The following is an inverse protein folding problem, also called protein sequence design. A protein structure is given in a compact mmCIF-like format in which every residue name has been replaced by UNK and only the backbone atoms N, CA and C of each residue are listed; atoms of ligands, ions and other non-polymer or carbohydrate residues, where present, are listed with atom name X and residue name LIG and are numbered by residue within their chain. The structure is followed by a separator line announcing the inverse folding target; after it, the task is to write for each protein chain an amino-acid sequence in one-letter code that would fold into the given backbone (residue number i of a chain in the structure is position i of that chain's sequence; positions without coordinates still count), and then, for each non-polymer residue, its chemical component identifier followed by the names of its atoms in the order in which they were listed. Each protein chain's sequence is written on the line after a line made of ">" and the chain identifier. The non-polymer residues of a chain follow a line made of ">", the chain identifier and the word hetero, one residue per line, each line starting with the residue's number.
data_IF_707807938413
#
_entry.id   IF_707807938413
#
_cell.length_a   1.000
_cell.length_b   1.000
_cell.length_c   1.000
_cell.angle_alpha   90.00
_cell.angle_beta   90.00
_cell.angle_gamma   90.00
#
_symmetry.space_group_name_H-M   'P 1'
#
loop_
_entity.id
_entity.type
_entity.pdbx_description
1 polymer ?
#
# COMPACT_ATOMS: atom_id res chain seq x y z
N UNK A 1 -3.89 39.49 30.25
CA UNK A 1 -4.79 38.30 30.54
C UNK A 1 -5.43 38.19 28.85
N UNK A 2 -5.69 39.13 28.39
CA UNK A 2 -6.27 39.29 26.99
C UNK A 2 -4.69 38.48 25.87
N UNK A 3 -3.60 39.43 26.18
CA UNK A 3 -2.81 39.47 24.89
C UNK A 3 -2.41 38.18 24.68
N UNK A 4 -2.54 37.10 26.01
CA UNK A 4 -1.54 35.76 26.23
C UNK A 4 -3.17 35.01 25.70
N UNK A 5 -4.33 35.04 25.53
CA UNK A 5 -5.43 34.73 24.97
C UNK A 5 -5.58 34.03 23.35
N UNK A 6 -4.83 35.39 22.84
CA UNK A 6 -4.43 35.61 20.89
C UNK A 6 -3.63 34.88 20.68
N UNK A 7 -2.27 34.75 21.67
CA UNK A 7 -1.61 34.05 21.02
C UNK A 7 -1.84 32.55 21.31
N UNK A 8 -2.69 31.77 21.90
CA UNK A 8 -3.02 30.49 21.84
C UNK A 8 -3.90 30.31 20.81
N UNK A 9 -4.51 31.59 20.83
CA UNK A 9 -5.73 30.93 19.54
C UNK A 9 -5.51 30.78 18.06
N UNK A 10 -4.27 31.37 17.88
CA UNK A 10 -3.38 31.18 16.57
C UNK A 10 -2.91 29.54 16.15
N UNK A 11 -2.48 28.84 17.56
CA UNK A 11 -2.08 27.34 17.36
C UNK A 11 -2.92 26.44 17.28
N UNK A 12 -4.07 26.42 17.08
CA UNK A 12 -5.18 25.17 17.30
C UNK A 12 -5.70 24.93 16.29
N UNK A 13 -6.17 24.06 15.79
CA UNK A 13 -6.54 23.60 14.36
C UNK A 13 -8.31 23.90 14.71
N UNK A 14 -8.71 23.88 13.46
CA UNK A 14 -9.77 24.23 12.61
C UNK A 14 -11.32 24.27 13.09
N UNK A 15 -11.38 22.96 14.18
CA UNK A 15 -12.62 22.82 14.59
C UNK A 15 -13.17 23.18 15.69
N UNK A 16 -11.82 23.47 17.08
CA UNK A 16 -12.29 23.67 18.24
C UNK A 16 -12.10 25.29 18.28
N UNK A 17 -11.46 25.99 17.18
CA UNK A 17 -11.13 27.49 17.33
C UNK A 17 -12.37 28.58 17.09
N UNK A 18 -13.30 27.86 16.32
CA UNK A 18 -14.76 28.70 16.43
C UNK A 18 -15.32 29.07 17.78
N UNK A 19 -15.15 27.71 18.39
CA UNK A 19 -15.73 28.15 20.12
C UNK A 19 -14.91 28.75 20.90
N UNK A 20 -13.92 28.58 20.85
CA UNK A 20 -12.69 29.13 21.74
C UNK A 20 -12.99 30.12 21.29
N UNK A 21 -12.43 30.73 19.95
CA UNK A 21 -12.47 32.19 19.77
C UNK A 21 -13.80 33.21 20.00
N UNK A 22 -15.17 32.39 20.08
CA UNK A 22 -16.33 33.03 20.26
C UNK A 22 -15.80 33.60 22.02
N UNK A 23 -15.70 32.48 22.84
CA UNK A 23 -15.70 32.42 24.57
C UNK A 23 -14.57 33.39 24.67
N UNK A 24 -13.65 33.49 24.01
CA UNK A 24 -12.49 34.71 23.73
C UNK A 24 -12.87 35.99 23.72
N UNK A 25 -13.59 36.09 22.83
CA UNK A 25 -14.49 37.81 22.00
C UNK A 25 -15.83 37.85 22.86
N UNK A 26 -16.07 36.90 23.89
CA UNK A 26 -17.16 36.96 24.62
C UNK A 26 -16.21 37.40 26.18
N UNK A 27 -15.40 37.24 26.92
CA UNK A 27 -14.70 37.56 27.50
C UNK A 27 -14.02 38.43 27.19
N UNK A 28 -13.67 39.31 26.43
CA UNK A 28 -12.82 40.41 26.24
C UNK A 28 -14.22 41.49 25.80
N UNK A 29 -15.44 41.76 25.64
CA UNK A 29 -16.66 42.31 25.64
C UNK A 29 -16.98 42.40 26.59
N UNK A 30 -16.70 41.47 27.53
CA UNK A 30 -17.54 41.88 29.17
C UNK A 30 -16.57 42.33 29.89
N UNK A 31 -14.89 42.35 29.54
CA UNK A 31 -13.91 43.50 30.23
C UNK A 31 -14.54 44.78 29.77
N UNK A 32 -14.70 44.96 28.24
CA UNK A 32 -15.00 46.50 27.90
C UNK A 32 -15.81 46.73 28.44
N UNK A 33 -17.09 46.14 28.63
CA UNK A 33 -18.30 46.36 29.29
C UNK A 33 -17.93 47.02 30.50
N UNK A 34 -17.25 46.19 31.19
CA UNK A 34 -16.79 46.34 33.05
C UNK A 34 -16.09 47.77 32.58
N UNK A 35 -14.88 48.08 31.93
CA UNK A 35 -14.24 49.40 31.67
C UNK A 35 -15.21 50.75 31.12
N UNK A 36 -16.09 50.60 30.30
CA UNK A 36 -16.93 51.33 30.04
C UNK A 36 -17.93 51.90 31.36
N UNK A 37 -18.44 51.01 32.07
CA UNK A 37 -19.32 51.22 33.08
C UNK A 37 -18.63 51.71 34.00
N UNK A 38 -17.15 51.50 34.59
CA UNK A 38 -16.40 52.05 35.40
C UNK A 38 -16.02 53.88 35.17
N UNK A 39 -16.18 53.68 33.80
CA UNK A 39 -15.71 55.35 33.33
C UNK A 39 -17.15 55.97 33.93
N UNK A 40 -18.27 55.39 33.30
CA UNK A 40 -19.97 56.01 33.42
C UNK A 40 -20.13 56.28 34.91
N UNK A 41 -19.60 55.54 35.94
CA UNK A 41 -20.08 55.42 37.09
C UNK A 41 -19.00 56.53 37.68
N UNK A 42 -18.05 56.46 37.33
CA UNK A 42 -17.07 57.93 37.89
C UNK A 42 -17.76 59.50 37.49
N UNK A 43 -18.42 59.68 36.50
CA UNK A 43 -19.49 60.70 36.50
C UNK A 43 -20.88 60.38 36.87
N UNK A 44 -21.39 59.24 37.25
CA UNK A 44 -22.60 59.31 37.87
C UNK A 44 -22.95 58.88 39.46
N UNK A 45 -21.39 59.29 39.93
CA UNK A 45 -21.86 59.26 41.64
C UNK A 45 -22.37 60.17 42.34
N UNK A 46 -23.03 60.96 41.52
CA UNK A 46 -24.58 61.67 42.55
C UNK A 46 -25.53 61.23 42.76
N UNK A 47 -26.10 59.94 42.35
CA UNK A 47 -27.39 59.76 42.39
C UNK A 47 -27.49 57.98 42.38
N UNK A 48 -26.74 57.06 42.40
CA UNK A 48 -27.18 55.87 42.12
C UNK A 48 -26.14 54.42 42.31
N UNK A 49 -25.80 54.21 43.81
CA UNK A 49 -24.73 53.50 44.10
C UNK A 49 -24.72 51.89 44.34
N UNK A 50 -25.96 51.32 45.04
CA UNK A 50 -26.12 50.30 44.66
C UNK A 50 -26.39 49.51 43.64
N UNK A 51 -27.27 49.67 43.14
CA UNK A 51 -27.59 48.89 40.94
C UNK A 51 -26.25 48.62 40.83
N UNK A 52 -25.16 49.93 40.27
CA UNK A 52 -24.02 49.70 40.14
C UNK A 52 -23.13 48.55 40.90
N UNK A 53 -23.16 48.24 42.04
CA UNK A 53 -22.94 47.06 42.46
C UNK A 53 -22.98 45.73 42.53
N UNK A 54 -24.40 45.55 42.16
CA UNK A 54 -24.93 44.33 41.79
C UNK A 54 -24.73 43.83 40.44
N UNK A 55 -24.32 45.02 39.46
CA UNK A 55 -24.31 44.63 38.32
C UNK A 55 -22.75 44.48 37.66
N UNK A 56 -21.91 45.07 38.24
CA UNK A 56 -20.48 44.85 38.74
C UNK A 56 -20.50 43.27 39.37
N UNK A 57 -21.14 42.63 40.44
CA UNK A 57 -21.08 41.20 40.99
C UNK A 57 -20.97 40.22 39.91
N UNK A 58 -22.47 40.61 38.99
CA UNK A 58 -23.10 39.53 37.73
C UNK A 58 -21.96 39.74 36.97
N UNK A 59 -21.27 40.68 36.10
CA UNK A 59 -20.11 40.91 35.09
C UNK A 59 -19.43 39.93 35.56
N UNK A 60 -18.57 40.16 36.83
CA UNK A 60 -17.65 39.27 37.46
C UNK A 60 -17.92 37.75 37.21
N UNK A 61 -19.61 37.32 38.16
CA UNK A 61 -19.52 35.92 37.70
C UNK A 61 -19.57 35.34 36.39
N UNK A 62 -20.05 36.31 35.11
CA UNK A 62 -20.27 36.15 34.00
C UNK A 62 -18.65 35.61 33.32
N UNK A 63 -17.72 36.66 34.02
CA UNK A 63 -16.79 36.23 33.56
C UNK A 63 -15.84 35.04 33.43
N UNK A 64 -16.07 34.53 35.43
CA UNK A 64 -16.36 33.11 35.58
C UNK A 64 -16.52 32.44 34.94
N UNK A 65 -17.53 32.30 34.62
CA UNK A 65 -18.10 31.51 34.40
C UNK A 65 -17.77 31.19 32.39
N UNK A 66 -17.31 31.84 31.86
CA UNK A 66 -16.53 32.13 30.85
C UNK A 66 -15.11 31.59 31.07
N UNK A 67 -14.50 32.12 31.64
CA UNK A 67 -13.22 31.49 31.68
C UNK A 67 -13.34 29.40 32.30
N UNK A 68 -14.35 29.17 33.31
CA UNK A 68 -14.51 27.69 33.70
C UNK A 68 -14.51 27.09 32.12
N UNK A 69 -15.76 27.68 31.38
CA UNK A 69 -15.81 27.34 29.97
C UNK A 69 -14.20 27.05 29.29
N UNK A 70 -13.61 28.15 28.75
CA UNK A 70 -12.62 28.02 28.36
C UNK A 70 -11.29 27.04 28.77
N UNK A 71 -11.32 26.65 30.35
CA UNK A 71 -10.48 25.89 30.93
C UNK A 71 -11.05 24.27 30.30
N UNK A 72 -11.92 24.49 30.53
CA UNK A 72 -12.60 23.05 30.09
C UNK A 72 -12.60 22.42 28.65
N UNK A 73 -12.68 23.48 27.91
CA UNK A 73 -12.74 23.37 26.21
C UNK A 73 -11.00 22.81 25.94
N UNK A 74 -10.28 24.14 26.32
CA UNK A 74 -8.65 23.57 26.35
C UNK A 74 -8.18 22.45 26.81
N UNK A 75 -8.62 22.03 27.97
CA UNK A 75 -8.20 20.18 28.47
C UNK A 75 -8.82 19.44 27.77
N UNK A 76 -9.93 19.69 26.92
CA UNK A 76 -10.65 18.52 26.19
C UNK A 76 -10.02 18.51 24.78
N UNK A 77 -9.60 19.93 24.58
CA UNK A 77 -8.99 20.33 23.54
C UNK A 77 -7.55 19.69 23.36
N UNK A 78 -6.51 19.60 24.65
CA UNK A 78 -5.08 19.06 24.79
C UNK A 78 -5.10 17.84 25.14
N UNK A 79 -6.14 16.71 25.82
CA UNK A 79 -6.67 15.73 25.80
C UNK A 79 -6.85 15.18 24.63
N UNK A 80 -7.54 15.56 23.52
CA UNK A 80 -7.81 15.17 22.27
C UNK A 80 -6.14 14.56 21.27
N UNK A 81 -6.12 15.86 21.32
CA UNK A 81 -4.36 15.97 20.58
C UNK A 81 -3.32 14.93 21.12
N UNK A 82 -3.61 14.81 22.85
CA UNK A 82 -2.85 13.56 23.49
C UNK A 82 -3.01 12.31 22.88
N UNK A 83 -4.27 12.30 23.33
CA UNK A 83 -4.83 10.63 22.28
C UNK A 83 -4.62 10.82 21.13
N UNK A 84 -5.17 11.54 19.98
CA UNK A 84 -4.49 11.02 18.41
C UNK A 84 -2.92 11.00 18.49
N UNK A 85 -1.98 11.54 19.43
CA UNK A 85 -0.65 11.98 19.16
C UNK A 85 0.03 10.18 19.88
N UNK A 86 -0.88 9.43 21.14
CA UNK A 86 -0.65 8.57 21.93
C UNK A 86 -1.14 7.25 20.69
N UNK A 87 -2.17 7.27 19.77
CA UNK A 87 -2.53 6.07 18.67
C UNK A 87 -1.42 6.47 17.92
N UNK A 88 -0.90 7.30 17.37
CA UNK A 88 0.13 7.52 16.25
C UNK A 88 1.25 6.72 16.81
N UNK A 89 1.65 6.83 18.05
CA UNK A 89 2.43 6.14 18.56
C UNK A 89 2.48 4.79 18.59
N UNK A 90 0.89 4.39 19.28
CA UNK A 90 1.67 2.85 18.86
C UNK A 90 1.11 2.34 18.12
N UNK A 91 0.22 2.61 17.19
CA UNK A 91 0.38 2.25 15.77
C UNK A 91 1.51 1.87 15.25
N UNK A 92 2.59 3.24 15.24
CA UNK A 92 4.12 3.00 15.08
C UNK A 92 5.13 2.24 15.42
N UNK A 93 4.58 1.69 16.52
CA UNK A 93 5.29 1.04 17.62
C UNK A 93 5.06 -0.91 17.24
N UNK A 94 4.10 -0.86 16.42
CA UNK A 94 4.05 -2.19 15.63
C UNK A 94 5.55 -2.25 14.54
N UNK A 95 5.71 -1.40 14.17
CA UNK A 95 7.33 -1.21 13.44
C UNK A 95 6.65 -2.07 11.91
N UNK A 96 5.28 -1.02 11.24
CA UNK A 96 4.67 -1.03 10.00
C UNK A 96 6.51 -1.36 8.98
N UNK A 97 5.95 -1.72 7.51
CA UNK A 97 7.29 -1.48 6.97
C UNK A 97 6.34 -0.76 5.72
N UNK A 98 6.98 0.39 5.88
CA UNK A 98 6.28 1.37 4.23
C UNK A 98 6.86 0.73 2.68
N UNK A 99 8.10 0.46 2.94
CA UNK A 99 8.59 -0.33 1.73
C UNK A 99 7.86 -1.37 0.88
N UNK A 100 6.89 -1.81 1.97
CA UNK A 100 6.07 -3.25 1.22
C UNK A 100 4.46 -2.77 0.59
N UNK A 101 4.62 -1.24 1.08
CA UNK A 101 3.36 -1.02 0.31
C UNK A 101 3.35 -1.15 -1.46
N UNK A 102 2.37 -1.18 -1.52
CA UNK A 102 2.32 -1.76 -3.61
C UNK A 102 3.08 -0.12 -4.23
N UNK A 103 2.95 0.98 -3.69
CA UNK A 103 2.61 2.62 -4.09
C UNK A 103 4.33 3.48 -3.46
N UNK A 104 4.61 2.28 -3.01
CA UNK A 104 5.88 2.83 -1.85
C UNK A 104 7.38 3.43 -2.69
N UNK A 105 8.08 4.70 -2.13
CA UNK A 105 9.45 4.76 -3.02
C UNK A 105 10.39 3.32 -3.51
N UNK A 106 10.19 2.91 -2.60
CA UNK A 106 10.72 1.40 -3.04
C UNK A 106 9.92 0.50 -4.56
N UNK A 107 9.38 0.73 -4.42
CA UNK A 107 8.24 0.26 -5.39
C UNK A 107 8.86 1.13 -6.38
N UNK A 108 8.48 1.95 -7.12
CA UNK A 108 9.63 3.06 -7.54
C UNK A 108 11.32 2.89 -7.70
N UNK A 109 12.12 2.67 -7.09
CA UNK A 109 13.60 2.10 -7.04
C UNK A 109 13.02 0.89 -8.11
N UNK A 110 12.60 0.09 -7.79
CA UNK A 110 12.48 -1.44 -8.12
C UNK A 110 11.97 -1.17 -10.37
N UNK A 111 11.04 -0.09 -10.00
CA UNK A 111 10.41 -0.12 -11.41
C UNK A 111 9.14 -0.68 -11.55
N UNK A 112 8.31 -1.11 -10.44
CA UNK A 112 7.22 -1.84 -10.23
C UNK A 112 6.06 -1.21 -10.84
N UNK A 113 5.08 -1.70 -11.69
CA UNK A 113 3.85 -1.19 -12.91
C UNK A 113 2.99 -1.66 -12.94
N UNK A 114 2.17 -1.16 -13.25
CA UNK A 114 0.75 -2.07 -13.46
C UNK A 114 0.86 -2.31 -14.87
N UNK A 115 0.10 -3.38 -15.46
CA UNK A 115 -0.02 -3.60 -16.57
C UNK A 115 -0.06 -2.85 -17.89
N UNK A 116 0.66 -3.06 -18.86
CA UNK A 116 0.75 -2.67 -19.89
C UNK A 116 -0.92 -2.00 -20.36
N UNK A 117 -1.34 -1.37 -20.92
CA UNK A 117 -3.48 -1.39 -21.55
C UNK A 117 -3.26 -2.39 -22.31
N UNK A 118 -4.65 -2.53 -22.20
CA UNK A 118 -5.14 -3.51 -22.91
C UNK A 118 -4.69 -5.02 -22.75
N UNK A 119 -4.04 -5.57 -21.52
CA UNK A 119 -3.16 -6.52 -21.50
C UNK A 119 -4.21 -7.53 -20.57
N UNK A 120 -4.04 -8.24 -19.99
CA UNK A 120 -4.87 -9.61 -18.86
C UNK A 120 -5.94 -8.70 -18.49
N UNK A 121 -7.07 -8.09 -19.48
CA UNK A 121 -8.09 -7.70 -19.14
C UNK A 121 -9.47 -8.49 -19.01
N UNK A 122 -8.79 -9.58 -19.32
CA UNK A 122 -9.81 -10.64 -18.75
C UNK A 122 -9.42 -10.94 -17.21
N UNK A 123 -8.69 -11.24 -17.03
CA UNK A 123 -8.21 -11.33 -15.23
C UNK A 123 -8.36 -9.90 -14.96
N UNK A 124 -8.33 -9.33 -15.23
CA UNK A 124 -8.70 -7.90 -14.88
C UNK A 124 -10.15 -7.96 -14.25
N UNK A 125 -11.24 -8.02 -15.42
CA UNK A 125 -12.56 -8.60 -14.89
C UNK A 125 -12.82 -9.56 -14.01
N UNK A 126 -12.18 -10.87 -14.13
CA UNK A 126 -12.33 -11.81 -12.79
C UNK A 126 -12.18 -10.77 -11.34
N UNK A 127 -10.97 -10.78 -11.93
CA UNK A 127 -10.80 -9.86 -10.08
C UNK A 127 -11.75 -8.74 -9.82
N UNK A 128 -11.98 -8.25 -10.56
CA UNK A 128 -13.28 -7.09 -10.27
C UNK A 128 -14.60 -7.83 -9.78
N UNK A 129 -14.77 -8.65 -10.81
CA UNK A 129 -16.05 -9.71 -10.42
C UNK A 129 -16.15 -10.10 -9.00
N UNK A 130 -15.07 -10.85 -8.84
CA UNK A 130 -14.80 -11.33 -7.29
C UNK A 130 -14.50 -10.86 -6.20
N UNK A 131 -14.05 -9.50 -6.28
CA UNK A 131 -14.20 -8.14 -5.43
C UNK A 131 -15.27 -7.56 -4.97
N UNK A 132 -16.11 -7.06 -6.37
CA UNK A 132 -17.75 -6.95 -5.56
C UNK A 132 -18.63 -8.19 -5.53
N UNK A 133 -18.72 -9.09 -6.01
CA UNK A 133 -19.77 -10.32 -5.28
C UNK A 133 -19.41 -10.52 -3.79
N UNK A 134 -20.03 -10.48 -3.30
CA UNK A 134 -20.23 -11.16 -1.47
C UNK A 134 -20.65 -12.57 -1.54
N UNK A 135 -20.92 -13.19 -2.43
CA UNK A 135 -20.69 -14.40 -2.04
C UNK A 135 -19.70 -15.02 -2.72
N UNK A 136 -18.79 -14.30 -3.24
CA UNK A 136 -17.28 -14.68 -3.68
C UNK A 136 -16.69 -15.06 -2.47
N UNK A 137 -15.45 -16.38 -2.72
CA UNK A 137 -14.84 -16.44 -1.93
C UNK A 137 -13.79 -15.70 -1.24
N UNK A 138 -13.49 -15.80 0.20
CA UNK A 138 -12.96 -14.68 1.29
C UNK A 138 -11.65 -15.05 0.74
N UNK A 139 -11.03 -15.28 0.12
CA UNK A 139 -9.71 -15.83 -0.07
C UNK A 139 -9.43 -15.99 -2.03
N UNK A 140 -8.63 -14.94 -2.80
CA UNK A 140 -8.17 -15.53 -4.20
C UNK A 140 -6.70 -15.59 -3.75
N UNK A 141 -6.63 -16.59 -4.46
CA UNK A 141 -4.89 -17.41 -4.31
C UNK A 141 -4.80 -17.13 -6.27
N UNK A 142 -3.82 -16.11 -6.96
CA UNK A 142 -3.07 -16.12 -8.20
C UNK A 142 -2.04 -16.96 -7.88
N UNK A 143 -1.81 -18.51 -8.59
CA UNK A 143 -0.44 -18.68 -8.47
C UNK A 143 -0.01 -18.42 -10.14
N UNK A 144 1.22 -18.66 -10.22
CA UNK A 144 2.09 -18.87 -10.98
C UNK A 144 3.86 -18.83 -11.01
N UNK A 145 4.26 -19.09 -12.20
CA UNK A 145 5.43 -19.56 -12.49
C UNK A 145 6.42 -17.68 -12.66
N UNK A 146 7.70 -17.99 -12.22
CA UNK A 146 8.52 -17.19 -12.37
C UNK A 146 8.45 -16.54 -13.62
N UNK A 147 8.07 -15.06 -13.73
CA UNK A 147 8.09 -14.09 -14.75
C UNK A 147 6.74 -14.37 -15.94
N UNK A 148 5.45 -14.64 -14.85
CA UNK A 148 4.31 -14.42 -15.69
C UNK A 148 3.19 -13.18 -15.29
N UNK A 149 3.78 -12.85 -14.81
CA UNK A 149 3.24 -10.96 -14.92
C UNK A 149 2.63 -10.47 -13.29
N UNK A 150 2.60 -11.78 -12.35
CA UNK A 150 1.78 -11.54 -11.34
C UNK A 150 1.67 -10.29 -10.13
N UNK A 151 3.33 -9.96 -10.20
CA UNK A 151 3.28 -8.64 -9.31
C UNK A 151 2.44 -7.56 -10.19
N UNK A 152 2.80 -7.35 -11.14
CA UNK A 152 2.06 -5.96 -12.57
C UNK A 152 1.06 -6.66 -12.48
N UNK A 153 -0.11 -7.92 -12.28
CA UNK A 153 -1.74 -7.57 -12.44
C UNK A 153 -1.69 -7.20 -10.98
N UNK A 154 -1.15 -7.59 -9.98
CA UNK A 154 -1.39 -7.46 -8.47
C UNK A 154 -1.24 -6.02 -8.62
N UNK A 155 -0.47 -4.81 -9.04
CA UNK A 155 -0.25 -3.97 -9.00
C UNK A 155 -1.34 -3.03 -9.42
N UNK A 156 -2.05 -3.62 -10.47
CA UNK A 156 -2.96 -2.66 -11.63
C UNK A 156 -4.44 -3.24 -10.28
N UNK A 157 -4.56 -4.13 -9.69
CA UNK A 157 -5.71 -4.71 -8.82
C UNK A 157 -5.62 -3.78 -7.81
N UNK A 158 -4.27 -3.26 -7.35
CA UNK A 158 -4.02 -2.31 -6.21
C UNK A 158 -4.58 -0.45 -6.73
N UNK A 159 -4.08 -0.69 -7.78
CA UNK A 159 -4.18 0.73 -8.28
C UNK A 159 -6.22 0.88 -8.36
N UNK A 160 -6.77 -0.06 -8.93
CA UNK A 160 -7.92 -0.37 -9.17
C UNK A 160 -8.78 -0.42 -7.83
N UNK A 161 -8.32 -1.18 -6.34
CA UNK A 161 -9.01 -1.04 -5.19
C UNK A 161 -8.79 0.17 -4.44
N UNK A 162 -7.22 1.08 -5.08
CA UNK A 162 -7.65 2.40 -4.19
C UNK A 162 -7.85 3.77 -4.94
N UNK A 163 -8.50 3.53 -6.11
CA UNK A 163 -9.13 4.48 -6.73
C UNK A 163 -10.76 4.08 -6.23
N UNK A 164 -10.82 3.17 -6.16
CA UNK A 164 -12.32 2.52 -5.67
C UNK A 164 -13.05 2.71 -4.17
N UNK A 165 -11.76 3.32 -3.73
CA UNK A 165 -11.86 3.10 -2.02
C UNK A 165 -12.24 1.51 -1.28
N UNK A 166 -11.61 0.78 -1.71
CA UNK A 166 -11.56 -0.77 -1.71
C UNK A 166 -10.46 -1.52 -0.88
N UNK A 167 -9.35 -0.63 -1.22
CA UNK A 167 -7.59 -1.16 -1.11
C UNK A 167 -7.87 -1.16 0.77
N UNK A 168 -8.04 -1.89 1.74
CA UNK A 168 -7.57 -1.70 3.28
C UNK A 168 -6.03 -1.90 3.29
N UNK A 169 -5.51 -2.47 2.56
CA UNK A 169 -4.08 -2.85 2.79
C UNK A 169 -3.13 -3.75 1.67
N UNK A 170 -2.25 -3.36 1.59
CA UNK A 170 -1.08 -4.17 0.75
C UNK A 170 0.03 -4.65 1.37
N UNK A 171 0.54 -5.46 1.14
CA UNK A 171 2.35 -6.05 1.09
C UNK A 171 2.81 -6.94 0.43
N UNK A 172 3.82 -5.89 -0.21
CA UNK A 172 4.76 -6.68 -1.28
C UNK A 172 5.93 -7.62 -0.76
N UNK A 173 5.77 -8.70 -0.88
CA UNK A 173 7.29 -9.41 -0.45
C UNK A 173 8.44 -9.08 -1.64
N UNK A 174 9.94 -9.03 -0.90
CA UNK A 174 10.79 -8.94 -1.42
C UNK A 174 12.05 -9.83 -0.92
N UNK A 175 12.72 -10.89 -2.06
CA UNK A 175 13.99 -11.26 -1.51
C UNK A 175 14.92 -9.93 -0.80
N UNK A 176 14.94 -8.89 -2.09
CA UNK A 176 15.89 -7.72 -1.80
C UNK A 176 15.75 -6.96 -0.69
N UNK A 177 14.63 -6.94 -0.23
CA UNK A 177 14.60 -5.72 1.01
C UNK A 177 14.33 -6.75 2.45
N UNK A 178 15.05 -6.45 2.91
CA UNK A 178 15.03 -7.56 4.41
C UNK A 178 13.89 -7.28 5.29
N UNK A 179 13.27 -5.71 5.11
CA UNK A 179 12.04 -5.85 5.96
C UNK A 179 11.08 -6.53 5.04
N UNK A 180 10.73 -6.23 3.66
CA UNK A 180 10.06 -6.88 3.28
C UNK A 180 9.77 -8.51 2.61
N UNK A 181 11.06 -9.10 3.27
CA UNK A 181 10.70 -10.39 3.25
C UNK A 181 10.56 -11.33 4.55
N UNK A 182 10.39 -10.78 5.63
CA UNK A 182 10.43 -10.68 6.92
C UNK A 182 8.79 -10.83 7.58
N UNK A 183 8.19 -12.48 8.29
CA UNK A 183 7.07 -12.44 7.96
C UNK A 183 6.69 -11.56 8.79
N UNK A 184 7.28 -11.71 10.03
CA UNK A 184 6.89 -10.67 11.30
C UNK A 184 6.52 -9.42 11.13
N UNK A 185 6.25 -8.99 9.91
CA UNK A 185 6.22 -7.61 9.79
C UNK A 185 5.17 -7.43 8.82
N UNK A 186 4.50 -8.65 8.17
CA UNK A 186 3.14 -8.63 7.59
C UNK A 186 1.89 -8.06 7.92
N UNK A 187 1.56 -8.95 9.08
CA UNK A 187 0.31 -8.61 10.02
C UNK A 187 0.08 -7.45 10.87
N UNK A 188 1.25 -6.98 11.43
CA UNK A 188 1.61 -5.51 11.71
C UNK A 188 1.26 -3.57 10.86
N UNK A 189 2.30 -4.71 9.82
CA UNK A 189 1.97 -3.60 8.16
C UNK A 189 0.61 -3.39 8.33
N UNK A 190 -0.17 -4.67 7.94
CA UNK A 190 -1.59 -4.67 7.25
C UNK A 190 -2.36 -4.15 7.99
N UNK A 191 -2.14 -4.51 9.67
CA UNK A 191 -2.97 -3.64 10.32
C UNK A 191 -3.10 -2.49 10.38
N UNK A 192 -1.71 -2.02 10.57
CA UNK A 192 -1.07 -0.19 10.57
C UNK A 192 -1.98 0.35 9.24
N UNK A 193 -1.92 -0.29 8.36
CA UNK A 193 -2.47 0.20 6.95
C UNK A 193 -4.54 0.37 7.21
N UNK A 194 -4.64 -0.71 7.76
CA UNK A 194 -5.89 -0.90 7.50
C UNK A 194 -7.03 -0.18 8.60
N UNK A 195 -5.85 0.80 9.79
CA UNK A 195 -6.11 1.54 10.87
C UNK A 195 -6.14 3.11 10.22
N UNK A 196 -5.34 3.50 9.07
CA UNK A 196 -5.38 4.31 8.06
C UNK A 196 -6.66 4.37 7.58
N UNK A 197 -7.16 3.50 6.81
CA UNK A 197 -8.10 2.53 5.86
C UNK A 197 -9.52 3.32 6.75
N UNK A 198 -9.96 2.61 7.50
CA UNK A 198 -11.41 3.07 8.66
C UNK A 198 -10.93 3.50 10.13
N UNK A 199 -11.43 4.64 10.33
CA UNK A 199 -11.21 5.04 11.82
C UNK A 199 -11.96 4.00 12.98
N UNK A 200 -13.03 3.78 12.34
CA UNK A 200 -13.27 2.33 13.90
C UNK A 200 -12.37 1.49 14.04
N UNK A 201 -12.40 0.83 12.73
CA UNK A 201 -10.80 -0.19 13.27
C UNK A 201 -9.74 0.60 13.96
N UNK A 202 -8.88 1.29 13.63
CA UNK A 202 -7.99 2.14 13.82
C UNK A 202 -8.60 2.60 15.58
N UNK A 203 -9.83 2.61 16.05
CA UNK A 203 -10.26 3.02 17.35
C UNK A 203 -10.14 1.49 18.15
N UNK A 204 -10.53 0.62 17.54
CA UNK A 204 -10.68 -0.93 18.01
C UNK A 204 -9.13 -1.65 18.35
N UNK A 205 -8.36 -1.49 17.45
CA UNK A 205 -6.99 -1.41 17.05
C UNK A 205 -6.05 -0.64 18.49
N UNK A 206 -5.99 0.62 18.27
CA UNK A 206 -5.36 0.86 19.46
C UNK A 206 -5.94 0.90 20.97
N UNK A 207 -7.38 0.28 21.13
CA UNK A 207 -8.05 -0.55 22.18
C UNK A 207 -6.71 -2.00 22.56
N UNK A 208 -6.75 -2.53 21.81
CA UNK A 208 -6.25 -3.70 21.65
C UNK A 208 -4.44 -3.53 22.34
N UNK A 209 -3.90 -2.62 21.46
CA UNK A 209 -2.37 -2.45 21.65
C UNK A 209 -2.29 -1.17 23.07
N UNK A 210 -3.26 -0.90 23.49
CA UNK A 210 -3.18 -0.30 25.03
C UNK A 210 -3.29 -1.38 26.08
N UNK A 211 -3.74 -2.98 25.44
CA UNK A 211 -3.72 -3.61 26.14
C UNK A 211 -2.81 -4.29 27.07
N UNK A 212 -2.15 -4.44 24.87
CA UNK A 212 -0.63 -5.57 24.68
C UNK A 212 0.28 -4.24 23.96
N UNK A 213 0.95 -3.49 24.26
CA UNK A 213 1.73 -2.67 23.50
C UNK A 213 2.21 -3.51 22.15
N UNK A 214 3.39 -4.55 23.14
CA UNK A 214 3.96 -5.16 22.28
C UNK A 214 3.66 -6.55 21.13
N UNK A 215 2.45 -6.16 20.92
CA UNK A 215 1.45 -7.22 20.40
C UNK A 215 2.04 -7.34 18.20
N UNK A 216 2.55 -6.29 18.59
CA UNK A 216 3.31 -6.53 17.27
C UNK A 216 4.94 -7.34 17.16
N UNK A 217 5.15 -8.04 17.34
CA UNK A 217 6.21 -8.51 18.15
C UNK A 217 6.27 -9.93 18.67
N UNK A 218 5.21 -10.17 18.39
CA UNK A 218 4.14 -12.03 19.35
C UNK A 218 4.53 -12.71 17.91
N UNK A 219 4.62 -14.02 17.94
CA UNK A 219 4.32 -14.88 16.39
C UNK A 219 3.22 -15.07 16.17
N UNK A 220 3.24 -14.45 14.51
CA UNK A 220 2.27 -14.42 13.86
C UNK A 220 1.01 -14.79 13.84
N UNK A 221 0.46 -15.90 14.51
CA UNK A 221 -0.67 -16.33 14.83
C UNK A 221 -1.63 -15.49 15.74
N UNK A 222 -0.89 -15.38 16.83
CA UNK A 222 -1.07 -13.86 18.16
C UNK A 222 -1.54 -12.75 17.43
N UNK A 223 -0.34 -12.12 16.54
CA UNK A 223 -0.29 -11.17 15.97
C UNK A 223 -1.58 -10.94 14.98
N UNK A 224 -2.04 -12.11 13.95
CA UNK A 224 -3.02 -11.84 13.63
C UNK A 224 -4.62 -11.88 14.49
N UNK A 225 -4.65 -12.67 15.12
CA UNK A 225 -5.70 -12.57 16.05
C UNK A 225 -5.93 -11.28 17.00
N UNK A 226 -4.88 -10.58 17.89
CA UNK A 226 -5.22 -9.40 18.24
C UNK A 226 -5.16 -8.12 17.45
N UNK A 227 -4.28 -8.45 16.39
CA UNK A 227 -4.28 -6.72 15.34
C UNK A 227 -5.06 -7.21 14.37
N UNK A 228 -5.88 -7.90 13.99
CA UNK A 228 -6.55 -7.91 12.65
C UNK A 228 -7.40 -8.68 13.51
N UNK A 229 -7.90 -9.77 13.85
CA UNK A 229 -9.43 -10.40 14.06
C UNK A 229 -9.70 -9.77 14.96
N UNK A 230 -9.69 -9.87 16.18
CA UNK A 230 -10.35 -8.96 17.16
C UNK A 230 -11.18 -7.57 17.04
N UNK A 231 -9.74 -7.01 16.63
CA UNK A 231 -10.05 -5.40 16.37
C UNK A 231 -11.39 -5.43 15.23
N UNK A 232 -10.70 -6.08 14.06
CA UNK A 232 -12.40 -6.36 12.87
C UNK A 232 -13.54 -6.48 12.99
N UNK A 233 -13.78 -7.86 14.23
CA UNK A 233 -14.77 -8.62 14.69
C UNK A 233 -15.61 -7.10 15.29
N UNK A 234 -15.06 -6.47 16.10
CA UNK A 234 -15.60 -5.59 17.47
C UNK A 234 -16.71 -4.19 16.22
N UNK A 235 -16.27 -4.23 15.31
CA UNK A 235 -16.72 -3.25 14.12
C UNK A 235 -16.48 -3.89 12.81
N UNK A 236 -17.53 -5.09 12.36
CA UNK A 236 -17.80 -5.77 11.36
C UNK A 236 -18.73 -4.76 10.12
N UNK A 237 -19.98 -4.27 10.88
CA UNK A 237 -20.32 -3.43 10.45
C UNK A 237 -20.21 -2.12 9.88
N UNK A 238 -18.99 -1.75 10.28
CA UNK A 238 -18.25 -0.09 9.86
C UNK A 238 -17.24 -0.40 8.64
N UNK A 239 -17.31 -1.90 8.18
CA UNK A 239 -16.04 -2.48 6.92
C UNK A 239 -16.91 -2.92 5.64
N UNK A 240 -17.01 -1.80 4.73
CA UNK A 240 -17.97 -2.59 3.69
C UNK A 240 -16.86 -4.04 3.36
N UNK A 241 -18.22 -4.90 2.91
CA UNK A 241 -17.43 -6.42 2.55
C UNK A 241 -16.46 -6.79 1.53
N UNK A 242 -16.79 -5.62 0.70
CA UNK A 242 -15.15 -5.50 -0.47
C UNK A 242 -13.84 -4.86 -0.73
N UNK A 243 -14.05 -4.50 0.72
CA UNK A 243 -12.41 -4.62 1.27
C UNK A 243 -11.62 -5.21 0.93
N UNK A 244 -10.22 -5.11 0.48
CA UNK A 244 -9.40 -6.39 -0.02
C UNK A 244 -8.11 -6.03 0.95
N UNK A 245 -7.51 -7.18 1.25
CA UNK A 245 -6.06 -7.07 1.81
C UNK A 245 -5.46 -7.88 0.65
N UNK A 246 -4.48 -7.08 0.46
CA UNK A 246 -2.89 -7.90 -0.70
C UNK A 246 -1.85 -8.35 -0.18
N UNK A 247 -1.67 -9.65 -0.41
CA UNK A 247 -0.02 -9.62 -0.17
C UNK A 247 0.45 -10.77 -1.60
N UNK A 248 1.31 -9.87 -2.07
CA UNK A 248 2.07 -10.47 -3.33
C UNK A 248 3.14 -11.05 -2.73
N UNK A 249 3.78 -11.98 -3.76
CA UNK A 249 4.96 -12.45 -4.13
C UNK A 249 5.38 -13.37 -2.39
N UNK A 250 4.04 -13.78 -1.80
CA UNK A 250 4.08 -14.49 -0.08
C UNK A 250 5.44 -15.49 -0.67
N UNK A 251 6.19 -16.21 -1.78
CA UNK A 251 7.28 -16.98 -1.80
C UNK A 251 8.62 -16.65 -1.91
N UNK A 252 8.59 -15.14 -1.29
CA UNK A 252 9.83 -14.54 -1.53
C UNK A 252 10.00 -14.13 0.32
N UNK A 253 9.47 -14.66 1.32
CA UNK A 253 9.59 -14.97 2.34
C UNK A 253 10.99 -15.53 3.10
N UNK A 254 11.70 -15.42 4.01
CA UNK A 254 12.90 -16.17 4.19
C UNK A 254 12.17 -17.49 5.14
N UNK A 255 11.10 -17.48 5.96
CA UNK A 255 10.86 -18.27 6.30
C UNK A 255 9.39 -19.16 6.18
N UNK A 256 9.30 -20.61 5.40
CA UNK A 256 8.38 -21.00 4.76
C UNK A 256 7.42 -21.50 5.90
N UNK A 257 7.69 -21.62 7.43
CA UNK A 257 6.93 -22.32 8.37
C UNK A 257 6.34 -21.01 9.11
N UNK A 258 6.99 -19.92 8.83
CA UNK A 258 5.74 -18.78 9.42
C UNK A 258 4.88 -18.67 8.16
N UNK A 259 5.40 -18.86 6.77
CA UNK A 259 4.19 -18.67 5.50
C UNK A 259 3.14 -19.60 5.86
N UNK A 260 3.75 -20.68 6.36
CA UNK A 260 2.34 -21.95 6.32
C UNK A 260 1.71 -21.44 8.14
N UNK A 261 1.91 -20.45 8.62
CA UNK A 261 1.29 -20.36 10.08
C UNK A 261 0.68 -19.02 9.43
N UNK A 262 0.86 -17.83 8.55
CA UNK A 262 0.13 -17.04 8.46
C UNK A 262 -1.05 -17.35 7.45
N UNK A 263 -0.88 -18.59 6.26
CA UNK A 263 -1.84 -19.56 5.71
C UNK A 263 -2.91 -20.21 6.46
N UNK A 264 -2.38 -20.90 7.60
CA UNK A 264 -3.10 -21.78 8.50
C UNK A 264 -4.16 -20.69 8.59
N UNK A 265 -3.78 -19.36 9.67
CA UNK A 265 -4.34 -18.39 10.10
C UNK A 265 -5.50 -17.56 9.16
N UNK A 266 -4.81 -17.48 8.18
CA UNK A 266 -6.11 -17.06 6.91
C UNK A 266 -7.27 -17.74 6.46
N UNK A 267 -6.69 -19.07 6.25
CA UNK A 267 -7.88 -20.43 6.30
C UNK A 267 -8.72 -20.45 7.60
N UNK A 268 -8.40 -20.17 8.35
CA UNK A 268 -9.13 -20.12 9.74
C UNK A 268 -10.19 -19.00 10.06
N UNK A 269 -9.59 -17.83 9.70
CA UNK A 269 -10.44 -16.49 10.44
C UNK A 269 -10.97 -15.85 8.71
N UNK A 270 -11.06 -16.03 7.82
CA UNK A 270 -11.12 -15.18 6.90
C UNK A 270 -13.00 -14.92 6.60
N UNK A 271 -13.34 -16.09 6.44
CA UNK A 271 -15.22 -16.25 6.36
C UNK A 271 -15.62 -15.28 7.58
N UNK A 272 -15.04 -15.05 8.52
CA UNK A 272 -15.70 -14.53 9.94
C UNK A 272 -15.67 -12.80 9.76
N UNK A 273 -14.53 -12.51 8.70
CA UNK A 273 -14.25 -11.26 8.53
C UNK A 273 -15.11 -10.33 7.50
N UNK A 274 -15.31 -8.95 7.51
CA UNK A 274 -15.88 -8.15 6.66
C UNK A 274 -15.02 -7.70 5.58
N UNK A 275 -13.69 -8.79 5.26
CA UNK A 275 -12.62 -8.37 4.26
C UNK A 275 -12.44 -9.64 3.27
N UNK A 276 -11.99 -9.46 1.94
CA UNK A 276 -11.22 -10.42 0.92
C UNK A 276 -9.76 -10.21 1.38
N UNK A 277 -9.13 -11.18 0.83
CA UNK A 277 -7.85 -11.68 1.06
C UNK A 277 -7.45 -12.26 -0.64
N UNK A 278 -6.69 -11.01 -0.99
CA UNK A 278 -5.67 -11.68 -2.35
C UNK A 278 -4.42 -12.03 -1.98
N UNK A 279 -3.72 -13.58 -2.52
CA UNK A 279 -2.54 -13.41 -2.39
C UNK A 279 -1.68 -14.12 -3.30
N UNK A 280 -0.95 -13.70 -4.10
CA UNK A 280 -0.12 -13.90 -5.21
C UNK A 280 1.44 -15.20 -4.10
N UNK A 281 1.57 -15.71 -4.84
CA UNK A 281 2.75 -16.72 -5.03
C UNK A 281 3.29 -17.35 -5.93
N UNK A 282 4.39 -18.00 -6.04
CA UNK A 282 4.81 -19.38 -6.69
C UNK A 282 4.11 -20.50 -5.65
N UNK A 283 3.42 -21.51 -6.84
CA UNK A 283 3.58 -22.94 -6.15
C UNK A 283 4.31 -23.92 -5.36
N UNK A 284 5.34 -22.44 -4.61
CA UNK A 284 6.24 -23.55 -3.59
C UNK A 284 5.22 -24.51 -2.69
N UNK A 285 5.80 -25.72 -2.74
CA UNK A 285 5.12 -26.66 -1.44
C UNK A 285 4.46 -26.82 -0.62
N UNK A 286 5.44 -25.54 0.23
CA UNK A 286 4.41 -25.31 1.08
C UNK A 286 2.72 -24.71 1.45
N UNK A 287 3.30 -23.63 0.17
CA UNK A 287 2.01 -22.90 0.28
C UNK A 287 0.91 -23.97 -0.66
N UNK A 288 1.41 -24.19 -2.13
CA UNK A 288 1.02 -25.31 -2.66
C UNK A 288 -0.09 -25.94 -1.68
N UNK A 289 0.62 -26.88 -0.86
CA UNK A 289 -0.46 -27.74 0.14
C UNK A 289 -1.01 -27.04 0.92
N UNK A 290 -0.87 -25.93 1.26
CA UNK A 290 -2.09 -25.65 2.02
C UNK A 290 -3.19 -24.95 1.47
N UNK A 291 -2.67 -23.97 0.35
CA UNK A 291 -4.50 -23.60 -0.81
C UNK A 291 -4.59 -24.72 -1.08
N UNK A 292 -4.80 -25.83 -1.55
CA UNK A 292 -4.75 -26.86 -1.97
C UNK A 292 -5.69 -27.95 -0.46
N UNK A 293 -5.29 -27.54 0.28
CA UNK A 293 -6.24 -27.97 1.17
C UNK A 293 -7.72 -27.67 1.32
N UNK A 294 -8.28 -29.12 1.72
CA UNK A 294 -9.86 -28.93 2.00
C UNK A 294 -10.48 -28.43 3.31
N UNK A 295 -9.54 -28.08 4.04
CA UNK A 295 -9.77 -27.28 5.68
C UNK A 295 -9.79 -25.91 5.24
N UNK A 296 -11.17 -25.55 5.95
CA UNK A 296 -11.19 -23.96 6.50
C UNK A 296 -12.04 -23.54 4.99
N UNK A 297 -11.54 -22.46 5.34
CA UNK A 297 -12.33 -21.15 4.31
C UNK A 297 -12.09 -21.21 2.65
N UNK A 298 -13.12 -21.02 2.55
CA UNK A 298 -13.39 -21.08 0.75
C UNK A 298 -12.18 -20.50 0.43
N UNK A 299 -11.81 -20.73 -1.22
CA UNK A 299 -10.65 -19.76 -1.88
C UNK A 299 -10.91 -20.50 -3.38
N UNK A 300 -10.75 -19.15 -3.83
CA UNK A 300 -10.71 -18.89 -5.25
C UNK A 300 -9.18 -19.02 -6.00
N UNK A 301 -8.73 -20.55 -7.26
CA UNK A 301 -7.85 -20.53 -7.36
C UNK A 301 -7.72 -20.01 -8.85
N UNK A 302 -6.71 -19.53 -9.32
CA UNK A 302 -6.67 -19.18 -10.88
C UNK A 302 -4.60 -19.58 -11.30
N UNK A 303 -4.18 -20.09 -12.06
CA UNK A 303 -3.06 -20.33 -12.95
C UNK A 303 -2.90 -19.69 -13.69
N UNK A 304 -1.82 -19.05 -13.72
CA UNK A 304 -1.21 -18.24 -14.94
C UNK A 304 -0.67 -18.84 -15.79
N UNK A 305 0.20 -19.50 -15.61
CA UNK A 305 0.83 -20.85 -16.29
C UNK A 305 -0.07 -21.63 -17.39
N UNK A 306 -1.10 -21.47 -16.87
CA UNK A 306 -2.11 -22.13 -17.49
C UNK A 306 -3.31 -21.62 -18.74
N UNK A 307 -2.98 -20.39 -19.11
CA UNK A 307 -3.95 -19.24 -19.70
C UNK A 307 -3.19 -19.70 -21.14
N UNK A 308 -3.78 -19.89 -22.11
CA UNK A 308 -3.57 -20.36 -23.54
C UNK A 308 -2.29 -19.35 -23.89
N UNK A 309 -1.23 -20.09 -24.61
CA UNK A 309 -0.05 -19.59 -24.66
C UNK A 309 -0.60 -18.03 -25.86
N UNK A 310 -1.27 -18.33 -27.05
CA UNK A 310 -2.06 -17.19 -27.88
C UNK A 310 -2.26 -16.08 -27.12
N UNK A 311 -3.20 -15.93 -25.71
CA UNK A 311 -3.28 -14.78 -25.25
C UNK A 311 -2.25 -14.07 -25.16
N UNK A 312 -1.36 -15.23 -23.91
CA UNK A 312 -0.16 -14.30 -23.63
C UNK A 312 0.71 -13.75 -24.58
N UNK A 313 0.59 -14.31 -25.67
CA UNK A 313 1.37 -14.22 -26.48
C UNK A 313 1.30 -12.33 -27.27
N UNK A 314 0.10 -12.64 -27.60
CA UNK A 314 -0.59 -11.28 -27.69
C UNK A 314 -0.28 -9.82 -26.71
N UNK A 315 -0.92 -10.17 -25.55
CA UNK A 315 -0.50 -9.77 -24.42
C UNK A 315 1.12 -8.91 -24.08
N UNK A 316 2.01 -9.62 -24.56
CA UNK A 316 3.40 -9.71 -24.61
C UNK A 316 3.93 -9.10 -25.85
N UNK A 317 2.80 -9.01 -26.80
CA UNK A 317 3.02 -8.41 -28.42
C UNK A 317 2.78 -6.79 -27.60
N UNK A 318 2.03 -6.68 -27.22
CA UNK A 318 1.37 -5.37 -27.16
C UNK A 318 2.20 -4.25 -26.10
N UNK A 319 3.03 -5.20 -25.09
CA UNK A 319 4.10 -4.75 -24.06
C UNK A 319 5.31 -4.41 -24.40
N UNK A 320 5.59 -5.37 -26.12
CA UNK A 320 6.86 -4.78 -26.60
C UNK A 320 6.78 -3.74 -27.24
N UNK A 321 5.39 -3.83 -27.68
CA UNK A 321 5.23 -2.80 -28.72
C UNK A 321 5.32 -1.28 -27.88
N UNK A 322 4.50 -0.92 -26.84
CA UNK A 322 4.58 0.11 -25.68
C UNK A 322 5.63 0.69 -25.16
N UNK A 323 6.78 -1.08 -25.02
CA UNK A 323 7.88 -0.60 -24.24
C UNK A 323 9.21 0.04 -25.28
N UNK A 324 9.04 -0.53 -26.52
CA UNK A 324 10.22 -0.43 -27.57
C UNK A 324 9.38 0.96 -28.65
N UNK A 325 8.68 1.64 -28.19
CA UNK A 325 8.34 2.20 -28.85
C UNK A 325 8.80 4.11 -28.54
N UNK A 326 9.23 3.97 -27.92
CA UNK A 326 10.95 5.11 -27.96
C UNK A 326 11.66 5.10 -28.51
N UNK A 327 11.78 4.23 -29.42
CA UNK A 327 13.36 3.74 -29.73
C UNK A 327 13.38 3.95 -31.37
N UNK A 328 14.11 4.58 -31.71
CA UNK A 328 14.54 5.34 -33.12
C UNK A 328 15.23 4.62 -33.82
N UNK A 329 15.42 4.46 -35.20
CA UNK A 329 14.18 3.43 -35.79
C UNK A 329 13.01 2.91 -34.63
N UNK A 330 11.75 2.79 -34.82
CA UNK A 330 10.99 1.93 -34.10
C UNK A 330 11.45 0.33 -34.55
N UNK A 331 10.96 -0.93 -33.75
CA UNK A 331 11.12 -2.16 -34.88
C UNK A 331 9.70 -1.88 -35.20
N UNK A 332 9.90 -3.09 -36.33
CA UNK A 332 8.43 -3.13 -37.18
C UNK A 332 7.62 -4.28 -36.48
N UNK A 333 6.63 -4.40 -37.13
CA UNK A 333 5.38 -5.28 -36.63
C UNK A 333 5.88 -6.58 -36.91
N UNK A 334 6.48 -7.23 -37.56
CA UNK A 334 7.26 -8.36 -37.67
C UNK A 334 8.26 -9.21 -36.92
N UNK A 335 9.08 -8.05 -36.37
CA UNK A 335 10.28 -8.00 -35.49
C UNK A 335 9.56 -8.07 -34.23
N UNK A 336 8.58 -6.98 -33.39
CA UNK A 336 8.13 -7.41 -32.32
C UNK A 336 7.20 -8.39 -32.40
N UNK A 337 6.55 -9.08 -33.47
CA UNK A 337 5.62 -10.60 -33.60
C UNK A 337 6.89 -11.49 -33.50
N UNK A 338 7.89 -11.38 -33.76
CA UNK A 338 9.19 -12.54 -33.51
C UNK A 338 9.66 -12.35 -32.31
N UNK A 339 10.02 -11.30 -31.51
CA UNK A 339 10.31 -10.69 -30.52
C UNK A 339 8.93 -11.63 -29.35
N UNK A 340 7.91 -11.60 -29.36
CA UNK A 340 6.72 -12.18 -28.62
C UNK A 340 6.87 -13.50 -28.31
N UNK A 341 6.37 -14.02 -30.04
CA UNK A 341 6.37 -15.54 -30.41
C UNK A 341 8.42 -16.47 -29.43
N UNK A 342 8.80 -15.97 -29.41
CA UNK A 342 10.39 -16.08 -28.54
C UNK A 342 9.90 -16.20 -27.48
N UNK A 343 9.06 -15.09 -26.68
CA UNK A 343 8.97 -15.17 -25.10
C UNK A 343 7.90 -15.97 -24.67
N UNK A 344 7.25 -17.04 -25.94
CA UNK A 344 6.06 -17.99 -25.52
C UNK A 344 5.15 -17.42 -24.10
N UNK A 345 5.41 -17.74 -22.83
CA UNK A 345 4.49 -17.12 -22.08
C UNK A 345 4.71 -16.42 -21.03
N UNK A 346 6.18 -15.72 -21.16
CA UNK A 346 6.80 -15.67 -19.86
C UNK A 346 6.71 -14.16 -20.32
N UNK A 347 6.73 -13.22 -19.24
CA UNK A 347 6.59 -11.92 -19.61
C UNK A 347 8.18 -10.96 -19.25
N UNK A 348 8.62 -12.04 -17.99
CA UNK A 348 10.29 -11.82 -17.59
C UNK A 348 10.99 -12.25 -19.16
N UNK A 349 11.06 -13.05 -19.96
CA UNK A 349 11.71 -12.82 -20.87
C UNK A 349 11.75 -11.48 -22.45
N UNK A 350 10.14 -11.19 -21.96
CA UNK A 350 9.69 -9.92 -23.09
C UNK A 350 10.43 -9.12 -22.33
N UNK A 351 10.67 -8.69 -20.87
CA UNK A 351 10.61 -7.78 -20.59
C UNK A 351 12.29 -7.11 -20.26
N UNK A 352 13.35 -8.99 -20.26
CA UNK A 352 14.53 -8.83 -20.41
C UNK A 352 15.04 -8.36 -21.93
N UNK A 353 14.28 -8.70 -22.68
CA UNK A 353 14.62 -8.20 -23.93
C UNK A 353 14.45 -6.65 -24.23
N UNK A 354 13.53 -6.02 -23.79
CA UNK A 354 13.39 -4.69 -23.75
C UNK A 354 14.49 -4.23 -23.06
N UNK A 355 14.90 -4.39 -21.92
CA UNK A 355 16.05 -3.60 -20.71
C UNK A 355 17.06 -3.76 -21.69
N UNK A 356 17.53 -4.37 -22.49
CA UNK A 356 18.53 -4.78 -23.20
C UNK A 356 18.88 -4.02 -24.30
N UNK A 357 17.59 -4.07 -25.38
CA UNK A 357 17.49 -3.29 -26.43
C UNK A 357 17.17 -2.49 -25.92
N UNK A 358 16.88 -1.31 -24.95
CA UNK A 358 16.17 -0.01 -24.67
C UNK A 358 16.80 0.05 -23.46
N UNK A 359 17.91 0.10 -22.86
CA UNK A 359 18.29 -0.08 -21.25
C UNK A 359 17.73 1.75 -21.15
N UNK A 360 17.24 1.91 -19.91
CA UNK A 360 17.03 3.15 -19.41
C UNK A 360 18.20 4.29 -19.35
N UNK A 361 18.41 5.45 -19.55
CA UNK A 361 19.24 6.10 -19.49
C UNK A 361 20.81 5.97 -19.54
N UNK A 362 20.94 4.97 -20.23
CA UNK A 362 22.20 4.27 -21.18
C UNK A 362 21.99 5.02 -22.34
N UNK A 363 23.15 5.33 -23.14
CA UNK A 363 23.19 5.81 -24.62
C UNK A 363 23.95 4.52 -25.35
N UNK A 364 23.17 3.45 -25.80
CA UNK A 364 23.63 2.40 -26.39
C UNK A 364 22.56 2.30 -27.89
N UNK A 365 23.56 1.96 -29.49
CA UNK A 365 23.17 1.36 -30.36
C UNK A 365 22.23 0.00 -30.13
N UNK A 366 20.54 1.04 -29.91
CA UNK A 366 19.61 0.17 -29.33
C UNK A 366 18.90 -0.91 -31.37
N UNK A 367 19.75 -0.44 -32.54
CA UNK A 367 19.65 -1.08 -33.19
C UNK A 367 20.43 -2.05 -33.70
N UNK A 368 21.45 -2.06 -33.38
CA UNK A 368 22.48 -3.06 -33.61
C UNK A 368 22.31 -4.07 -32.12
N UNK A 369 21.63 -3.97 -30.59
CA UNK A 369 21.04 -4.87 -30.21
C UNK A 369 20.01 -5.61 -30.49
N UNK A 370 18.63 -5.33 -31.09
CA UNK A 370 17.76 -5.48 -31.88
C UNK A 370 17.82 -6.38 -32.75
N UNK A 371 18.68 -6.15 -33.66
CA UNK A 371 19.27 -7.13 -34.79
C UNK A 371 20.21 -8.16 -34.40
N UNK A 372 21.01 -8.07 -33.35
CA UNK A 372 22.13 -8.85 -32.95
C UNK A 372 21.10 -10.12 -31.93
N UNK A 373 19.67 -9.57 -31.17
CA UNK A 373 18.99 -10.96 -31.04
C UNK A 373 18.58 -11.26 -32.20
N UNK A 374 17.97 -10.44 -32.91
CA UNK A 374 17.17 -11.06 -34.25
C UNK A 374 17.63 -12.33 -35.05
N UNK A 375 19.29 -12.16 -35.47
CA UNK A 375 20.33 -13.09 -35.86
C UNK A 375 20.39 -13.81 -34.39
N UNK A 376 20.55 -13.86 -33.12
CA UNK A 376 20.72 -15.11 -32.66
C UNK A 376 19.34 -16.23 -32.40
N UNK A 377 18.07 -15.39 -32.39
CA UNK A 377 17.08 -16.18 -32.67
C UNK A 377 16.85 -16.55 -33.95
N UNK A 378 17.37 -15.60 -35.35
CA UNK A 378 17.04 -16.41 -36.33
C UNK A 378 18.00 -17.72 -36.88
N UNK A 379 19.37 -17.72 -36.01
CA UNK A 379 20.19 -19.18 -36.53
C UNK A 379 20.12 -20.16 -35.57
N UNK A 380 19.43 -20.00 -34.09
CA UNK A 380 18.86 -21.11 -33.89
C UNK A 380 17.86 -21.97 -34.32
N UNK A 381 18.30 -22.76 -35.08
CA UNK A 381 17.31 -24.00 -36.14
C UNK A 381 17.00 -25.00 -34.91
N UNK A 382 15.63 -25.20 -35.10
CA UNK A 382 14.27 -25.32 -34.04
C UNK A 382 14.17 -24.83 -33.00
N UNK A 383 12.86 -24.38 -33.12
CA UNK A 383 12.19 -24.65 -32.06
C UNK A 383 12.04 -25.81 -31.05
N UNK A 384 13.35 -25.57 -30.29
CA UNK A 384 13.24 -26.88 -29.21
C UNK A 384 12.33 -26.81 -28.30
N UNK A 385 11.37 -27.94 -28.31
CA UNK A 385 10.64 -28.09 -27.49
C UNK A 385 10.94 -27.74 -26.25
N UNK A 386 11.80 -27.53 -25.27
CA UNK A 386 12.77 -27.16 -24.38
C UNK A 386 12.44 -25.72 -24.07
N UNK A 387 11.86 -24.96 -23.24
CA UNK A 387 11.14 -23.71 -22.68
C UNK A 387 12.41 -23.37 -22.03
N UNK A 388 13.46 -24.48 -21.39
CA UNK A 388 14.55 -23.75 -20.47
C UNK A 388 15.84 -22.98 -21.64
N UNK A 389 16.20 -23.37 -22.75
CA UNK A 389 16.93 -23.82 -23.65
C UNK A 389 16.74 -22.06 -24.53
N UNK A 390 15.23 -21.95 -24.71
CA UNK A 390 15.21 -20.49 -25.08
C UNK A 390 15.34 -19.75 -23.85
N UNK A 391 15.18 -19.42 -22.76
CA UNK A 391 15.72 -18.72 -21.36
C UNK A 391 17.01 -18.64 -21.65
N UNK A 392 17.93 -20.21 -21.66
CA UNK A 392 19.75 -19.88 -21.42
C UNK A 392 20.07 -19.47 -22.75
N UNK A 393 19.41 -19.55 -23.66
CA UNK A 393 19.60 -18.36 -25.14
C UNK A 393 19.79 -17.12 -24.67
N UNK A 394 18.44 -17.10 -24.30
CA UNK A 394 18.62 -15.16 -24.03
C UNK A 394 19.60 -14.92 -23.01
N UNK A 395 19.55 -15.26 -21.64
CA UNK A 395 20.65 -15.08 -20.67
C UNK A 395 22.37 -15.52 -21.06
N UNK A 396 22.12 -16.54 -22.25
CA UNK A 396 23.94 -16.18 -22.84
C UNK A 396 24.31 -15.22 -23.71
N UNK A 397 23.14 -14.58 -24.72
CA UNK A 397 23.11 -13.31 -25.14
C UNK A 397 23.57 -12.30 -24.63
N UNK A 398 22.75 -12.20 -23.67
CA UNK A 398 22.41 -10.70 -23.11
C UNK A 398 24.03 -10.85 -21.95
N UNK A 399 24.17 -12.27 -21.70
CA UNK A 399 25.48 -12.10 -20.68
C UNK A 399 26.58 -12.04 -21.83
N UNK A 400 26.82 -12.30 -22.31
CA UNK A 400 27.97 -12.67 -23.78
C UNK A 400 27.99 -10.97 -24.06
N UNK A 401 27.16 -10.25 -24.64
CA UNK A 401 26.73 -8.41 -24.21
C UNK A 401 27.83 -8.16 -23.01
N UNK A 402 27.43 -8.50 -21.84
CA UNK A 402 27.61 -7.64 -20.96
C UNK A 402 29.21 -8.34 -20.55
N UNK A 403 29.86 -9.06 -21.02
CA UNK A 403 30.89 -9.58 -20.39
C UNK A 403 31.73 -9.21 -22.17
N UNK A 404 31.76 -8.79 -23.06
CA UNK A 404 32.20 -8.12 -23.97
C UNK A 404 32.89 -6.94 -23.37
N UNK A 405 34.55 -6.59 -24.22
CA UNK A 405 35.24 -5.54 -22.88
C UNK A 405 35.39 -3.90 -23.66
N UNK A 406 33.99 -4.07 -24.08
CA UNK A 406 33.60 -2.92 -24.53
C UNK A 406 32.45 -1.79 -24.00
N UNK A 407 31.91 -2.78 -23.17
CA UNK A 407 30.51 -2.34 -22.17
C UNK A 407 31.25 -1.57 -20.84
N UNK A 408 30.99 -0.23 -20.78
CA UNK A 408 31.40 0.66 -19.75
C UNK A 408 30.63 0.13 -17.87
N UNK A 409 31.24 0.44 -16.77
CA UNK A 409 30.85 -0.04 -15.49
C UNK A 409 29.69 0.00 -14.98
N UNK A 410 29.04 1.14 -15.51
CA UNK A 410 27.71 1.53 -14.82
C UNK A 410 26.60 0.70 -15.85
N UNK A 411 26.95 0.39 -17.04
CA UNK A 411 26.10 -0.76 -18.21
C UNK A 411 26.12 -1.84 -17.53
N UNK A 412 27.75 -2.44 -16.98
CA UNK A 412 28.16 -3.48 -16.34
C UNK A 412 26.72 -4.10 -15.18
N UNK A 413 27.00 -2.74 -14.26
CA UNK A 413 26.36 -2.72 -12.93
C UNK A 413 24.63 -2.85 -13.23
N UNK A 414 24.20 -2.25 -14.44
CA UNK A 414 22.74 -2.96 -14.49
C UNK A 414 22.09 -3.89 -14.97
N UNK A 415 22.98 -3.73 -16.00
CA UNK A 415 22.80 -5.88 -16.80
C UNK A 415 23.33 -6.65 -15.18
N UNK A 416 23.95 -6.74 -14.30
CA UNK A 416 23.83 -7.12 -13.15
C UNK A 416 22.77 -7.19 -12.92
N UNK A 417 21.99 -6.19 -12.40
CA UNK A 417 20.34 -5.97 -12.26
C UNK A 417 19.11 -6.64 -12.28
N UNK A 418 19.71 -6.40 -14.12
CA UNK A 418 18.76 -7.29 -14.91
C UNK A 418 19.07 -9.05 -14.61
N UNK A 419 19.69 -9.17 -14.63
CA UNK A 419 20.57 -11.00 -14.01
C UNK A 419 19.84 -11.09 -12.68
N UNK A 420 20.16 -10.19 -11.68
CA UNK A 420 19.73 -10.47 -10.23
C UNK A 420 18.02 -10.42 -9.81
N UNK A 421 17.53 -9.67 -10.78
CA UNK A 421 15.93 -10.09 -10.75
C UNK A 421 15.33 -11.58 -11.85
N UNK A 422 16.62 -11.98 -12.18
CA UNK A 422 15.93 -13.42 -12.64
C UNK A 422 16.77 -14.60 -11.57
N UNK A 423 17.45 -14.30 -10.52
CA UNK A 423 17.31 -15.46 -9.69
C UNK A 423 16.00 -16.23 -9.49
N UNK A 424 16.21 -17.20 -10.30
CA UNK A 424 14.68 -18.21 -10.48
C UNK A 424 14.90 -18.94 -8.98
#
# INVERSE_FOLDING_TARGET
>A
MVDGLHQYTGELGSGSNTSIANIVQSIEDQITSIRQQQERSTLRHLLDATDNQEDMIMNYRRIERLFRQLQCQVTLGIGSVVQVQLENSLLRGMLPVNDARYNSSYSMTIKRRGCTAKTREIIHKDLQTWTTNPESEKIYWMNGMAGTGKTTIVYSLCEWLESTNRLGASFFCSRISSTCRSLSRIVPTLAYQLARYSPAFRSALCTALKDNPDAGTLNVIQQFEMLIYHPMLRVKDAIPESVVIVIDALDECDDAYSVRLLLDVLLRFAEQLPVKFFVASRPEHVIRDRMMSRAGSTRFIVYLHDIEQSIVEEDIKKYLTEALSPMEPSPSIEQIGLLAQRSRNLFIYAATLVRYIYPDGIPVDSTDRLESILQAIGTSHAASDNRYKDLDLLYTTVLSAVFNDQVGDEEKERMRRVLWMVRV
#
